data_IF_616163494077
#
_entry.id   IF_616163494077
#
_cell.length_a   1.000
_cell.length_b   1.000
_cell.length_c   1.000
_cell.angle_alpha   90.00
_cell.angle_beta   90.00
_cell.angle_gamma   90.00
#
_symmetry.space_group_name_H-M   'P 1'
#
loop_
_entity.id
_entity.type
_entity.pdbx_description
1 polymer ?
#
# COMPACT_ATOMS: atom_id res chain seq x y z
N UNK A 1 6.91 21.03 -5.26
CA UNK A 1 6.52 20.61 -4.07
C UNK A 1 6.81 19.03 -3.93
N UNK A 2 6.93 19.18 -2.45
CA UNK A 2 7.05 17.49 -2.46
C UNK A 2 6.64 16.70 -1.84
N UNK A 3 6.33 15.22 -2.53
CA UNK A 3 5.74 14.56 -2.40
C UNK A 3 6.28 12.62 -1.87
N UNK A 4 5.49 12.41 -0.72
CA UNK A 4 5.53 11.27 -0.37
C UNK A 4 4.67 10.38 -0.29
N UNK A 5 4.52 9.06 -0.61
CA UNK A 5 3.90 7.29 -1.09
C UNK A 5 3.79 6.65 0.25
N UNK A 6 2.75 6.35 0.67
CA UNK A 6 2.40 5.60 1.31
C UNK A 6 1.87 4.46 0.93
N UNK A 7 2.10 3.36 0.65
CA UNK A 7 1.47 2.10 0.20
C UNK A 7 1.24 0.76 1.74
N UNK A 8 -0.27 0.76 1.79
CA UNK A 8 -0.41 -0.24 2.84
C UNK A 8 -0.43 -1.42 1.74
N UNK A 9 0.09 -2.30 1.85
CA UNK A 9 0.61 -3.52 1.32
C UNK A 9 -0.57 -4.45 1.37
N UNK A 10 -1.03 -4.98 3.16
CA UNK A 10 -2.28 -5.41 2.49
C UNK A 10 -3.45 -5.35 2.11
N UNK A 11 -4.03 -3.73 2.26
CA UNK A 11 -4.85 -3.62 1.39
C UNK A 11 -4.93 -3.69 0.14
N UNK A 12 -3.49 -3.23 -0.22
CA UNK A 12 -2.95 -3.50 -2.06
C UNK A 12 -3.12 -4.56 -2.87
N UNK A 13 -2.94 -5.55 -1.27
CA UNK A 13 -3.10 -7.25 -1.89
C UNK A 13 -4.15 -7.71 -2.34
N UNK A 14 -5.27 -7.18 -1.45
CA UNK A 14 -7.04 -7.33 -1.66
C UNK A 14 -7.15 -6.78 -2.91
N UNK A 15 -6.67 -5.23 -3.07
CA UNK A 15 -7.36 -4.74 -3.85
C UNK A 15 -6.81 -5.17 -5.22
N UNK A 16 -5.60 -5.89 -5.62
CA UNK A 16 -5.13 -5.71 -6.86
C UNK A 16 -6.31 -7.23 -6.95
N UNK A 17 -5.75 -8.07 -5.96
CA UNK A 17 -6.85 -9.89 -6.11
C UNK A 17 -8.17 -9.52 -6.27
N UNK A 18 -8.99 -8.66 -5.58
CA UNK A 18 -10.25 -9.09 -6.00
C UNK A 18 -11.40 -7.70 -7.01
N UNK A 19 -10.22 -7.21 -6.93
CA UNK A 19 -11.03 -5.43 -8.09
C UNK A 19 -10.16 -5.19 -9.14
N UNK A 20 -8.86 -5.07 -9.31
CA UNK A 20 -7.93 -4.25 -9.99
C UNK A 20 -7.48 -5.60 -10.92
N UNK A 21 -7.11 -6.78 -10.94
CA UNK A 21 -6.71 -7.62 -11.89
C UNK A 21 -5.28 -7.33 -12.76
N UNK A 22 -4.96 -6.35 -12.06
CA UNK A 22 -3.91 -5.89 -12.69
C UNK A 22 -2.49 -6.24 -11.38
N UNK A 23 -0.94 -5.24 -11.50
CA UNK A 23 -0.11 -5.07 -10.45
C UNK A 23 0.46 -3.65 -10.98
N UNK A 24 0.12 -2.98 -9.91
CA UNK A 24 1.03 -1.62 -9.89
C UNK A 24 2.53 -1.95 -10.43
N UNK A 25 3.26 -1.23 -11.64
CA UNK A 25 4.70 -0.85 -11.27
C UNK A 25 5.25 0.58 -10.55
N UNK A 26 5.77 0.31 -9.01
CA UNK A 26 5.97 1.35 -8.61
C UNK A 26 7.20 2.34 -9.28
N UNK A 27 8.14 1.78 -10.24
CA UNK A 27 9.01 3.02 -11.06
C UNK A 27 7.95 3.62 -11.36
N UNK A 28 6.79 3.46 -12.55
CA UNK A 28 5.63 4.24 -12.86
C UNK A 28 5.11 4.88 -12.22
N UNK A 29 4.67 4.16 -10.43
CA UNK A 29 3.78 5.09 -9.79
C UNK A 29 5.00 6.37 -9.54
N UNK A 30 5.87 6.50 -8.83
CA UNK A 30 7.09 7.56 -8.53
C UNK A 30 7.02 8.37 -9.86
N UNK A 31 7.11 8.07 -11.28
CA UNK A 31 7.33 8.99 -11.87
C UNK A 31 6.06 9.12 -12.45
N UNK A 32 4.75 8.75 -12.53
CA UNK A 32 3.49 9.21 -12.36
C UNK A 32 3.17 10.38 -11.15
N UNK A 33 3.94 10.45 -10.11
CA UNK A 33 3.61 11.68 -9.30
C UNK A 33 4.84 12.16 -9.64
N UNK A 34 5.92 12.13 -9.74
CA UNK A 34 7.34 12.94 -10.08
C UNK A 34 6.65 14.09 -11.53
N UNK A 35 5.46 13.96 -12.02
CA UNK A 35 5.03 15.29 -12.82
C UNK A 35 4.31 15.62 -12.17
N UNK A 36 4.01 15.32 -10.57
CA UNK A 36 3.51 17.04 -10.09
C UNK A 36 4.53 17.61 -8.95
N UNK A 37 5.53 16.78 -8.91
CA UNK A 37 6.36 17.19 -7.67
C UNK A 37 7.70 16.31 -7.20
N UNK A 38 8.82 16.80 -6.72
CA UNK A 38 9.62 15.85 -6.18
C UNK A 38 8.82 14.70 -5.01
N UNK A 39 9.26 13.32 -5.41
CA UNK A 39 8.78 12.32 -4.98
C UNK A 39 9.88 12.23 -3.78
N UNK A 40 10.06 12.83 -2.69
CA UNK A 40 10.74 12.62 -1.82
C UNK A 40 11.22 11.37 -0.72
N UNK A 41 9.96 10.61 -0.52
CA UNK A 41 9.74 9.16 0.09
C UNK A 41 8.57 8.52 -0.28
N UNK A 42 9.19 7.34 -0.33
CA UNK A 42 8.01 6.43 -1.00
C UNK A 42 8.10 5.09 0.21
N UNK A 43 6.90 4.29 0.74
CA UNK A 43 7.40 3.50 1.46
C UNK A 43 5.67 2.73 1.16
N UNK A 44 6.41 1.24 1.11
CA UNK A 44 5.56 0.19 1.38
C UNK A 44 5.55 -0.52 2.59
N UNK A 45 4.25 -0.90 3.23
CA UNK A 45 3.77 -1.87 4.14
C UNK A 45 3.31 -2.77 4.27
N UNK A 46 4.22 -3.94 5.00
CA UNK A 46 3.66 -5.35 4.88
C UNK A 46 4.15 -5.69 5.98
N UNK A 47 3.31 -6.90 6.27
CA UNK A 47 4.16 -7.98 7.17
C UNK A 47 4.46 -9.06 6.33
N UNK A 48 5.65 -9.82 7.13
CA UNK A 48 6.47 -10.39 6.21
C UNK A 48 6.82 -11.48 7.07
N UNK A 49 6.72 -13.18 7.15
CA UNK A 49 7.32 -13.98 7.45
C UNK A 49 8.50 -14.33 7.16
N UNK A 50 9.22 -13.99 8.69
CA UNK A 50 10.67 -14.35 9.15
C UNK A 50 11.20 -15.38 8.73
N UNK A 51 10.34 -16.48 9.03
CA UNK A 51 10.81 -18.36 8.26
C UNK A 51 10.91 -18.14 7.11
N UNK A 52 10.80 -17.27 6.29
CA UNK A 52 11.22 -17.44 4.86
C UNK A 52 12.16 -16.47 4.25
N UNK A 53 12.65 -16.46 3.22
CA UNK A 53 13.59 -15.59 2.78
C UNK A 53 12.59 -14.85 2.43
N UNK A 54 12.87 -13.14 1.96
CA UNK A 54 12.12 -12.61 1.74
C UNK A 54 11.87 -12.69 -0.18
N UNK A 55 10.90 -12.64 -0.73
CA UNK A 55 10.54 -12.37 -2.09
C UNK A 55 11.23 -11.95 -3.09
N UNK A 56 11.00 -11.93 -4.15
CA UNK A 56 11.17 -11.11 -5.30
C UNK A 56 10.73 -10.04 -5.26
N UNK A 57 9.55 -9.88 -4.92
CA UNK A 57 8.73 -8.33 -5.03
C UNK A 57 9.59 -7.54 -3.59
N UNK A 58 9.47 -8.13 -3.03
CA UNK A 58 10.15 -7.37 -1.91
C UNK A 58 11.60 -7.19 -2.15
N UNK A 59 12.48 -7.92 -2.62
CA UNK A 59 13.41 -7.24 -2.76
C UNK A 59 14.06 -6.50 -3.78
N UNK A 60 12.73 -6.32 -4.84
CA UNK A 60 12.99 -5.40 -5.73
C UNK A 60 12.75 -3.77 -5.80
N UNK A 61 11.92 -3.95 -4.23
CA UNK A 61 11.17 -2.22 -3.95
C UNK A 61 12.53 -1.27 -3.97
N UNK A 62 13.13 -1.67 -3.25
CA UNK A 62 14.49 -0.71 -3.33
C UNK A 62 15.17 -0.31 -4.74
N UNK A 63 14.77 -1.19 -5.46
CA UNK A 63 15.26 -0.71 -6.97
C UNK A 63 14.26 0.21 -7.73
N UNK A 64 12.56 0.13 -7.38
CA UNK A 64 11.71 0.97 -7.44
C UNK A 64 11.42 2.15 -6.85
N UNK A 65 12.26 2.36 -5.97
CA UNK A 65 12.42 3.93 -4.95
C UNK A 65 11.79 3.81 -3.86
N UNK A 66 11.25 2.69 -3.72
CA UNK A 66 10.47 1.98 -1.95
C UNK A 66 11.19 1.66 -0.69
N UNK A 67 11.19 2.28 -0.19
CA UNK A 67 11.78 1.90 1.35
C UNK A 67 10.52 0.41 1.80
N UNK A 68 10.84 -0.87 2.18
CA UNK A 68 10.13 -1.46 2.77
C UNK A 68 9.96 -1.35 4.13
N UNK A 69 8.64 -1.61 4.87
CA UNK A 69 8.57 -0.84 6.35
C UNK A 69 7.95 -2.37 6.40
N UNK A 70 8.38 -3.59 7.53
CA UNK A 70 7.81 -4.59 7.65
C UNK A 70 7.89 -4.79 9.19
N UNK A 71 6.80 -5.66 9.72
CA UNK A 71 6.63 -6.63 11.09
C UNK A 71 6.85 -7.88 10.64
N UNK A 72 7.19 -8.86 11.54
CA UNK A 72 6.95 -10.10 11.49
C UNK A 72 5.45 -10.79 11.22
N UNK A 73 4.87 -11.45 10.68
CA UNK A 73 3.51 -12.34 11.02
C UNK A 73 3.34 -12.60 12.02
N UNK A 74 2.42 -12.31 13.12
CA UNK A 74 2.10 -13.19 14.14
C UNK A 74 0.55 -13.82 13.91
N UNK A 75 1.33 -15.56 14.43
CA UNK A 75 0.19 -16.36 14.33
C UNK A 75 -0.30 -16.29 15.95
N UNK A 76 -1.97 -16.16 15.86
CA UNK A 76 -2.38 -15.78 17.17
C UNK A 76 -3.65 -17.19 17.18
N UNK A 77 -3.91 -17.63 17.84
CA UNK A 77 -4.27 -19.09 18.19
C UNK A 77 -3.57 -19.82 18.49
N UNK A 78 -4.25 -20.97 19.20
CA UNK A 78 -3.81 -22.73 18.84
C UNK A 78 -4.05 -23.61 18.19
N UNK A 79 -3.24 -24.68 18.44
CA UNK A 79 -3.45 -25.60 17.25
C UNK A 79 -4.65 -26.27 17.01
N UNK A 80 -5.30 -25.36 15.54
CA UNK A 80 -6.74 -25.46 14.94
C UNK A 80 -7.20 -24.60 14.79
N UNK A 81 -7.24 -23.23 15.17
CA UNK A 81 -7.60 -21.92 15.25
C UNK A 81 -6.24 -21.01 15.01
N UNK A 82 -5.51 -21.45 14.36
CA UNK A 82 -4.46 -20.54 14.56
C UNK A 82 -4.50 -19.19 13.25
N UNK A 83 -4.86 -18.07 13.38
CA UNK A 83 -4.71 -17.33 12.38
C UNK A 83 -3.50 -16.10 12.06
N UNK A 84 -2.91 -15.99 10.94
CA UNK A 84 -1.85 -14.85 10.90
C UNK A 84 -2.39 -13.47 10.87
N UNK A 85 -2.10 -12.30 11.53
CA UNK A 85 -2.47 -11.32 11.47
C UNK A 85 -1.48 -10.30 11.20
N UNK A 86 -1.48 -9.59 10.59
CA UNK A 86 0.15 -8.15 9.95
C UNK A 86 -0.50 -7.35 9.74
N UNK A 87 -0.69 -6.42 10.81
CA UNK A 87 -1.60 -4.97 10.40
C UNK A 87 -0.44 -4.00 10.71
N UNK A 88 0.17 -2.94 9.97
CA UNK A 88 0.61 -2.29 9.86
C UNK A 88 -0.02 -0.47 9.98
N UNK A 89 -1.33 -0.43 10.19
CA UNK A 89 -1.44 0.63 9.96
C UNK A 89 -1.11 2.30 11.00
N UNK A 90 -0.38 1.53 11.98
CA UNK A 90 -0.11 2.15 13.14
C UNK A 90 1.21 2.65 12.70
N UNK A 91 1.93 1.47 12.07
CA UNK A 91 3.42 2.22 11.33
C UNK A 91 3.23 3.14 10.04
N UNK A 92 2.05 3.52 9.42
CA UNK A 92 1.74 4.18 8.38
C UNK A 92 1.12 5.22 9.00
N UNK A 93 0.15 5.15 10.15
CA UNK A 93 0.02 6.40 10.90
C UNK A 93 1.61 7.00 11.53
N UNK A 94 2.17 6.05 11.84
CA UNK A 94 3.26 7.09 12.48
C UNK A 94 4.17 7.33 11.54
N UNK A 95 4.29 6.64 10.10
CA UNK A 95 5.57 7.73 9.19
C UNK A 95 4.56 8.70 8.55
N UNK A 96 3.64 9.16 8.58
CA UNK A 96 2.43 9.90 8.08
C UNK A 96 2.78 11.30 8.78
N UNK A 97 2.68 11.20 9.89
CA UNK A 97 2.67 11.67 10.72
C UNK A 97 4.09 12.34 11.53
N UNK A 98 4.98 11.81 12.04
CA UNK A 98 6.66 11.76 11.92
C UNK A 98 7.14 12.82 10.78
N UNK A 99 7.22 12.41 9.34
CA UNK A 99 7.92 12.73 8.75
C UNK A 99 6.77 13.84 8.03
N UNK A 100 5.93 14.40 8.76
CA UNK A 100 4.99 15.65 8.12
C UNK A 100 6.12 16.53 7.55
N UNK A 101 6.72 17.25 8.14
CA UNK A 101 8.33 18.35 7.55
C UNK A 101 8.55 18.11 6.28
N UNK A 102 9.26 16.44 5.89
CA UNK A 102 9.74 16.14 4.98
C UNK A 102 8.83 16.59 3.46
N UNK A 103 7.35 16.61 3.55
CA UNK A 103 6.66 16.19 2.20
C UNK A 103 5.39 17.74 2.18
N UNK A 104 4.33 18.23 1.08
CA UNK A 104 3.90 19.11 0.76
C UNK A 104 2.76 18.30 0.88
N UNK A 105 2.22 16.93 0.04
CA UNK A 105 1.33 16.41 -0.03
C UNK A 105 1.73 14.62 0.24
N UNK A 106 1.06 14.01 0.92
CA UNK A 106 1.06 12.56 1.59
C UNK A 106 0.20 11.97 0.01
N UNK A 107 0.62 10.97 -0.88
CA UNK A 107 -0.38 9.85 -1.71
C UNK A 107 -0.27 8.70 -0.67
N UNK A 108 -1.20 7.93 -0.06
CA UNK A 108 -2.13 6.60 0.25
C UNK A 108 -2.73 6.12 -0.43
N UNK A 109 -2.18 4.97 -0.69
CA UNK A 109 -2.84 3.54 -1.56
C UNK A 109 -3.60 2.84 0.05
N UNK A 110 -4.39 2.70 -0.17
CA UNK A 110 -5.40 2.50 1.06
C UNK A 110 -7.05 2.94 0.95
N UNK A 111 -7.97 1.45 1.20
CA UNK A 111 -9.23 2.08 1.20
C UNK A 111 -10.00 1.88 2.91
N UNK A 112 -8.70 1.87 3.60
CA UNK A 112 -9.11 1.69 5.30
C UNK A 112 -9.80 2.74 5.44
N UNK A 113 -10.77 2.67 6.60
CA UNK A 113 -11.60 4.19 7.14
C UNK A 113 -10.87 4.59 8.42
N UNK A 114 -9.83 3.50 8.91
CA UNK A 114 -8.83 3.93 10.06
C UNK A 114 -7.95 5.22 9.80
N UNK A 115 -7.51 5.48 8.07
CA UNK A 115 -6.71 6.66 7.82
C UNK A 115 -7.56 7.93 7.81
N UNK A 116 -9.11 8.08 7.80
CA UNK A 116 -9.48 9.25 8.25
C UNK A 116 -8.78 9.91 8.72
N UNK A 117 -9.20 9.96 10.45
CA UNK A 117 -8.44 10.60 11.18
C UNK A 117 -6.85 11.45 10.94
N UNK A 118 -6.45 10.02 10.63
CA UNK A 118 -4.83 10.28 10.07
C UNK A 118 -4.79 11.88 9.38
N UNK A 119 -5.71 11.83 8.07
CA UNK A 119 -5.36 12.61 7.02
C UNK A 119 -6.88 13.95 7.51
N UNK A 120 -7.24 14.21 8.63
CA UNK A 120 -7.92 15.07 8.77
C UNK A 120 -6.64 15.87 9.19
N UNK A 121 -6.22 15.59 10.63
CA UNK A 121 -5.24 15.82 10.98
C UNK A 121 -3.91 16.58 10.14
N UNK A 122 -3.80 16.14 9.03
CA UNK A 122 -2.61 16.54 8.15
C UNK A 122 -3.55 17.63 7.34
N UNK A 123 -4.58 17.67 7.14
CA UNK A 123 -5.37 18.61 6.66
C UNK A 123 -5.59 19.97 7.39
N UNK A 124 -5.28 19.90 8.68
CA UNK A 124 -5.61 20.68 9.83
C UNK A 124 -3.86 21.15 9.64
N UNK A 125 -3.12 20.97 9.35
CA UNK A 125 -1.60 21.34 9.42
C UNK A 125 -0.92 21.81 7.82
N UNK A 126 -2.30 22.12 7.18
CA UNK A 126 -2.06 22.86 5.69
C UNK A 126 -1.52 21.80 4.94
N UNK A 127 -0.93 20.45 4.96
CA UNK A 127 -0.38 19.54 4.12
C UNK A 127 -1.75 18.88 2.89
N UNK A 128 -1.47 18.60 1.95
CA UNK A 128 -2.20 18.10 1.11
C UNK A 128 -2.46 16.30 1.13
N UNK A 129 -3.30 15.90 0.48
CA UNK A 129 -3.49 14.09 -0.23
C UNK A 129 -4.09 13.95 -0.68
N UNK A 130 -4.02 13.05 -1.59
CA UNK A 130 -4.74 11.85 -2.18
C UNK A 130 -4.72 10.59 -1.78
N UNK A 131 -5.42 10.40 -1.99
CA UNK A 131 -6.39 8.54 -1.69
C UNK A 131 -6.92 7.68 -2.62
N UNK A 132 -5.84 6.57 -3.54
CA UNK A 132 -5.76 6.10 -3.88
C UNK A 132 -6.68 4.90 -3.53
N UNK A 133 -7.94 4.33 -3.93
CA UNK A 133 -8.05 2.76 -3.37
C UNK A 133 -9.48 2.72 -5.14
N UNK A 134 -10.25 1.27 -4.82
CA UNK A 134 -10.89 1.62 -5.73
C UNK A 134 -12.31 1.24 -5.15
N UNK A 135 -13.72 1.86 -5.74
CA UNK A 135 -14.72 1.99 -5.12
C UNK A 135 -15.66 0.84 -4.83
N UNK A 136 -15.02 -0.42 -4.68
CA UNK A 136 -15.61 -1.50 -4.35
C UNK A 136 -15.62 -1.61 -2.71
N UNK A 137 -13.96 -0.99 -2.89
CA UNK A 137 -13.44 -1.99 -1.09
C UNK A 137 -13.07 -0.33 -0.17
N UNK A 138 -13.17 1.12 -0.52
CA UNK A 138 -12.78 2.32 0.14
C UNK A 138 -13.76 2.04 1.20
N UNK A 139 -13.26 3.31 2.32
CA UNK A 139 -14.80 2.69 3.21
C UNK A 139 -14.87 4.34 3.42
N UNK A 140 -16.72 4.27 3.46
CA UNK A 140 -17.45 5.18 3.84
C UNK A 140 -16.72 6.75 4.38
N UNK A 141 -16.56 6.68 5.27
CA UNK A 141 -15.54 7.24 6.72
C UNK A 141 -14.48 8.10 6.14
N UNK A 142 -13.99 6.93 5.09
CA UNK A 142 -12.57 7.63 4.66
C UNK A 142 -13.00 8.69 3.05
N UNK A 143 -13.98 8.24 2.55
CA UNK A 143 -14.23 8.80 1.41
C UNK A 143 -14.99 10.45 1.66
N UNK A 144 -15.75 10.58 2.69
CA UNK A 144 -16.13 11.47 3.99
C UNK A 144 -15.00 12.51 3.95
N UNK A 145 -13.98 12.21 4.69
CA UNK A 145 -12.41 12.68 4.68
C UNK A 145 -12.22 13.70 3.61
N UNK A 146 -11.63 12.41 2.32
CA UNK A 146 -11.12 12.40 1.12
C UNK A 146 -11.86 13.47 0.34
N UNK A 147 -13.20 13.14 0.04
CA UNK A 147 -13.77 13.76 -0.83
C UNK A 147 -13.49 13.98 -2.49
N UNK A 148 -12.92 15.22 -2.90
CA UNK A 148 -12.04 15.92 -4.59
C UNK A 148 -11.32 14.55 -4.83
N UNK A 149 -10.39 14.28 -3.30
CA UNK A 149 -9.10 14.03 -3.15
C UNK A 149 -9.05 12.90 -3.83
N UNK A 150 -10.01 11.48 -3.55
CA UNK A 150 -10.13 10.51 -4.09
C UNK A 150 -9.82 10.03 -5.42
N UNK A 151 -9.31 9.37 -5.25
CA UNK A 151 -8.48 9.24 -7.02
C UNK A 151 -8.71 7.35 -7.23
N UNK A 152 -10.30 6.99 -7.86
CA UNK A 152 -9.98 5.98 -8.50
C UNK A 152 -8.70 5.27 -9.08
N UNK A 153 -8.35 4.23 -8.42
CA UNK A 153 -6.97 3.71 -9.06
C UNK A 153 -7.22 2.76 -10.55
N UNK A 154 -8.05 2.24 -10.56
CA UNK A 154 -8.83 1.38 -12.10
C UNK A 154 -8.78 2.24 -13.07
N UNK A 155 -8.55 3.77 -12.43
CA UNK A 155 -9.05 4.67 -13.88
C UNK A 155 -7.00 5.34 -14.17
N UNK A 156 -6.35 4.56 -13.32
CA UNK A 156 -4.97 4.80 -13.97
C UNK A 156 -3.91 3.24 -14.33
N UNK A 157 -5.01 2.85 -15.20
CA UNK A 157 -4.28 1.37 -15.08
C UNK A 157 -3.30 1.35 -16.63
N UNK A 158 -3.46 2.38 -17.33
CA UNK A 158 -2.71 2.96 -18.64
C UNK A 158 -1.37 3.15 -18.29
N UNK A 159 -1.53 4.34 -17.30
CA UNK A 159 -0.32 4.78 -16.31
C UNK A 159 0.57 3.78 -15.62
N UNK A 160 0.08 2.82 -14.60
CA UNK A 160 0.41 2.43 -13.67
C UNK A 160 0.58 0.75 -13.77
N UNK A 161 -0.08 -0.09 -14.53
CA UNK A 161 0.34 -1.31 -15.27
C UNK A 161 1.57 -1.82 -15.46
N UNK A 162 1.79 -2.22 -14.42
CA UNK A 162 3.12 -3.38 -14.55
C UNK A 162 2.73 -4.56 -15.97
N UNK A 163 3.88 -4.52 -16.75
CA UNK A 163 4.15 -4.83 -18.44
C UNK A 163 4.09 -6.29 -18.24
N UNK A 164 3.67 -7.12 -19.12
CA UNK A 164 3.74 -8.32 -19.30
C UNK A 164 4.92 -9.36 -19.02
N UNK A 165 6.68 -8.14 -20.00
CA UNK A 165 7.41 -8.53 -19.89
C UNK A 165 8.23 -8.56 -18.63
N UNK A 166 7.69 -7.32 -17.65
CA UNK A 166 8.52 -7.14 -16.18
C UNK A 166 7.82 -8.16 -15.60
N UNK A 167 6.58 -9.06 -15.68
CA UNK A 167 6.16 -10.24 -14.73
C UNK A 167 6.68 -10.93 -14.75
N UNK A 168 7.92 -11.46 -15.48
CA UNK A 168 8.47 -13.16 -15.14
C UNK A 168 9.02 -13.44 -13.99
N UNK A 169 9.98 -12.52 -13.26
CA UNK A 169 10.22 -12.20 -12.06
C UNK A 169 9.73 -11.83 -10.54
N UNK A 170 8.59 -10.90 -10.66
CA UNK A 170 8.22 -10.52 -9.21
C UNK A 170 6.97 -11.09 -9.18
N UNK A 171 6.14 -11.35 -9.92
CA UNK A 171 4.60 -11.58 -9.30
C UNK A 171 4.11 -13.33 -9.07
N UNK A 172 4.37 -13.74 -9.48
CA UNK A 172 4.15 -15.58 -9.47
C UNK A 172 4.73 -15.92 -8.04
N UNK A 173 5.90 -14.86 -7.11
CA UNK A 173 6.24 -15.63 -6.12
C UNK A 173 5.34 -15.31 -4.81
N UNK A 174 4.97 -14.08 -4.93
CA UNK A 174 4.17 -12.96 -4.35
C UNK A 174 2.57 -13.65 -3.89
N UNK A 175 2.34 -14.06 -5.21
CA UNK A 175 0.93 -14.89 -5.15
C UNK A 175 0.79 -15.72 -4.40
N UNK A 176 1.96 -16.96 -4.58
CA UNK A 176 1.93 -18.27 -4.07
C UNK A 176 2.36 -17.93 -2.49
N UNK A 177 2.95 -17.61 -1.83
CA UNK A 177 3.11 -17.21 -0.49
C UNK A 177 1.78 -16.50 -0.05
N UNK A 178 1.27 -15.75 -0.23
CA UNK A 178 0.42 -14.75 0.18
C UNK A 178 -0.93 -15.80 0.07
N UNK A 179 -1.23 -16.44 -1.01
CA UNK A 179 -2.47 -17.44 -1.57
C UNK A 179 -2.29 -18.59 -0.32
N UNK A 180 -0.94 -19.33 -0.25
CA UNK A 180 -0.75 -20.14 1.04
C UNK A 180 -1.61 -19.55 2.26
N UNK A 181 -1.32 -18.95 2.83
CA UNK A 181 -1.70 -18.20 3.93
C UNK A 181 -3.29 -18.00 3.73
N UNK A 182 -4.03 -17.45 3.03
CA UNK A 182 -5.64 -17.88 2.91
C UNK A 182 -5.99 -19.34 2.53
N UNK A 183 -5.44 -20.10 2.42
CA UNK A 183 -5.49 -21.42 1.74
C UNK A 183 -6.01 -22.51 2.90
N UNK A 184 -5.07 -22.14 4.04
CA UNK A 184 -4.81 -22.57 5.35
C UNK A 184 -6.03 -21.95 6.39
N UNK A 185 -6.33 -20.63 5.90
CA UNK A 185 -7.33 -19.90 7.00
C UNK A 185 -8.50 -19.49 6.38
N UNK A 186 -9.30 -19.90 5.85
CA UNK A 186 -10.68 -18.91 5.02
C UNK A 186 -10.77 -18.03 6.53
N UNK A 187 -10.95 -16.74 5.94
CA UNK A 187 -11.85 -15.49 7.07
C UNK A 187 -13.90 -15.82 6.94
#
# INVERSE_FOLDING_TARGET
MRISIFVDGNNYFYLRKKNLGWSIDFRKLIEHYGKMGDVVDAFYYSAIDMSRPLNSFFMALPHSGFALVSKPLKTIGNDGDAYQKGNLDVEIVMDLLTTIDNYDMAVLISGDGDFARPLEFLRARGKRFQVLSHPAVVAKELLAVVGMHYVNIATLEEDLKLSSSDRAHDIESVIEDMAQVESEYPI
#
